data_IF_981707955188
#
_entry.id   IF_981707955188
#
_cell.length_a   1.000
_cell.length_b   1.000
_cell.length_c   1.000
_cell.angle_alpha   90.00
_cell.angle_beta   90.00
_cell.angle_gamma   90.00
#
_symmetry.space_group_name_H-M   'P 1'
#
loop_
_entity.id
_entity.type
_entity.pdbx_description
1 polymer ?
#
# COMPACT_ATOMS: atom_id res chain seq x y z
N UNK A 1 5.07 -2.14 11.69
CA UNK A 1 3.35 -1.82 10.58
C UNK A 1 2.88 -3.82 10.51
N UNK A 2 1.78 -4.15 10.72
CA UNK A 2 1.56 -5.22 10.28
C UNK A 2 1.16 -5.35 8.77
N UNK A 3 2.37 -5.99 8.10
CA UNK A 3 2.00 -6.41 6.89
C UNK A 3 1.47 -8.26 6.84
N UNK A 4 1.23 -8.86 7.93
CA UNK A 4 1.02 -10.32 8.25
C UNK A 4 -0.63 -10.91 8.25
N UNK A 5 -1.26 -9.80 8.07
CA UNK A 5 -2.63 -10.13 8.87
C UNK A 5 -3.30 -9.56 7.42
N UNK A 6 -4.43 -10.63 6.89
CA UNK A 6 -5.28 -9.72 5.98
C UNK A 6 -6.76 -10.15 6.75
N UNK A 7 -7.61 -8.27 6.56
CA UNK A 7 -8.60 -8.73 7.47
C UNK A 7 -9.53 -7.97 6.84
N UNK A 8 -10.52 -8.57 5.59
CA UNK A 8 -11.08 -7.38 5.21
C UNK A 8 -12.43 -6.67 6.10
N UNK A 9 -12.59 -5.35 5.92
CA UNK A 9 -13.33 -4.34 6.64
C UNK A 9 -13.87 -3.53 6.07
N UNK A 10 -15.31 -3.21 6.39
CA UNK A 10 -16.03 -2.15 5.70
C UNK A 10 -15.75 -0.80 5.73
N UNK A 11 -15.50 0.14 4.93
CA UNK A 11 -14.79 1.37 5.74
C UNK A 11 -16.05 2.43 5.53
N UNK A 12 -15.63 3.26 7.12
CA UNK A 12 -16.66 4.22 7.26
C UNK A 12 -16.37 5.23 6.62
N UNK A 13 -17.17 6.69 6.95
CA UNK A 13 -17.35 7.42 6.30
C UNK A 13 -16.09 8.76 5.91
N UNK A 14 -15.42 8.51 7.25
CA UNK A 14 -14.12 8.74 7.17
C UNK A 14 -13.10 8.49 6.58
N UNK A 15 -13.19 6.96 6.78
CA UNK A 15 -12.21 5.88 5.81
C UNK A 15 -11.79 5.99 4.33
N UNK A 16 -13.43 6.72 4.07
CA UNK A 16 -13.80 6.62 2.71
C UNK A 16 -13.09 8.50 2.07
N UNK A 17 -13.52 9.22 3.23
CA UNK A 17 -12.64 10.49 2.44
C UNK A 17 -11.48 10.31 2.14
N UNK A 18 -10.58 9.58 3.01
CA UNK A 18 -9.44 9.14 3.17
C UNK A 18 -8.84 8.36 1.51
N UNK A 19 -9.64 7.59 1.63
CA UNK A 19 -9.55 7.02 0.08
C UNK A 19 -9.16 7.61 -0.72
N UNK A 20 -10.38 8.44 -1.54
CA UNK A 20 -10.61 9.50 -2.02
C UNK A 20 -9.56 10.68 -2.13
N UNK A 21 -8.97 11.04 -1.23
CA UNK A 21 -7.59 12.04 -1.04
C UNK A 21 -6.16 11.06 -1.60
N UNK A 22 -6.44 9.61 -1.36
CA UNK A 22 -5.33 8.91 -1.94
C UNK A 22 -5.14 9.00 -3.32
N UNK A 23 -6.58 8.37 -3.90
CA UNK A 23 -7.16 8.56 -5.44
C UNK A 23 -6.38 9.75 -5.92
N UNK A 24 -6.91 11.14 -5.34
CA UNK A 24 -6.44 12.66 -5.66
C UNK A 24 -5.30 12.65 -5.86
N UNK A 25 -4.48 12.14 -5.08
CA UNK A 25 -3.03 12.16 -4.56
C UNK A 25 -2.02 11.42 -6.51
N UNK A 26 -2.25 10.21 -6.13
CA UNK A 26 -2.10 9.49 -7.33
C UNK A 26 -2.75 9.98 -8.44
N UNK A 27 -4.05 10.70 -9.25
CA UNK A 27 -4.28 11.11 -9.84
C UNK A 27 -3.45 12.27 -10.73
N UNK A 28 -2.71 12.82 -9.55
CA UNK A 28 -1.83 13.74 -9.61
C UNK A 28 -0.81 13.50 -10.25
N UNK A 29 -0.12 11.96 -9.79
CA UNK A 29 1.56 11.38 -10.45
C UNK A 29 1.30 10.68 -12.07
N UNK A 30 -0.33 10.64 -12.14
CA UNK A 30 -0.14 9.88 -13.46
C UNK A 30 -0.25 11.34 -14.33
N UNK A 31 -0.46 12.48 -14.02
CA UNK A 31 -0.64 13.72 -14.74
C UNK A 31 0.89 14.78 -14.51
N UNK A 32 1.80 14.39 -13.85
CA UNK A 32 2.93 14.75 -14.08
C UNK A 32 3.98 14.90 -15.24
N UNK A 33 4.70 15.27 -15.66
CA UNK A 33 5.77 14.54 -16.51
C UNK A 33 7.09 14.07 -15.74
N UNK A 34 7.22 12.88 -15.79
CA UNK A 34 8.18 12.14 -15.11
C UNK A 34 8.35 10.97 -16.20
N UNK A 35 9.47 10.56 -15.87
CA UNK A 35 10.39 9.12 -16.66
C UNK A 35 9.22 8.14 -16.58
N UNK A 36 9.12 7.30 -17.48
CA UNK A 36 8.71 5.62 -17.92
C UNK A 36 8.74 4.82 -16.32
N UNK A 37 8.10 4.47 -16.19
CA UNK A 37 7.84 3.25 -15.32
C UNK A 37 6.68 2.94 -13.83
N UNK A 38 6.18 2.24 -13.63
CA UNK A 38 5.24 2.24 -12.79
C UNK A 38 5.04 2.04 -11.10
N UNK A 39 6.35 3.17 -10.85
CA UNK A 39 6.73 3.71 -9.66
C UNK A 39 6.12 5.21 -9.59
N UNK A 40 5.92 6.02 -8.24
CA UNK A 40 5.34 7.36 -8.60
C UNK A 40 6.09 8.30 -9.69
N UNK A 41 7.32 7.74 -9.35
CA UNK A 41 8.32 8.89 -9.43
C UNK A 41 8.95 8.00 -11.24
N UNK A 42 8.12 6.97 -11.80
CA UNK A 42 9.02 6.34 -12.63
C UNK A 42 9.53 5.28 -12.14
N UNK A 43 10.89 5.50 -11.48
CA UNK A 43 11.98 4.15 -10.74
C UNK A 43 11.38 4.10 -9.28
N UNK A 44 11.48 3.10 -9.00
CA UNK A 44 11.66 3.09 -7.48
C UNK A 44 12.38 3.95 -6.60
N UNK A 45 11.41 4.87 -5.42
CA UNK A 45 12.13 5.99 -5.28
C UNK A 45 11.57 6.08 -3.67
N UNK A 46 12.05 6.86 -2.88
CA UNK A 46 11.93 7.23 -1.33
C UNK A 46 10.19 7.41 -1.58
N UNK A 47 9.71 8.53 -2.33
CA UNK A 47 8.34 8.04 -2.24
C UNK A 47 7.58 6.96 -2.02
N UNK A 48 7.60 5.96 -2.86
CA UNK A 48 7.39 4.69 -3.09
C UNK A 48 7.48 4.09 -1.46
N UNK A 49 8.68 4.23 -1.19
CA UNK A 49 8.86 3.86 0.18
C UNK A 49 8.33 4.06 1.69
N UNK A 50 8.14 5.25 1.69
CA UNK A 50 7.38 6.33 2.65
C UNK A 50 5.57 5.98 2.18
N UNK A 51 5.40 5.45 1.35
CA UNK A 51 3.65 4.96 1.30
C UNK A 51 3.48 3.72 0.86
N UNK A 52 4.77 2.81 0.88
CA UNK A 52 4.67 1.57 1.18
C UNK A 52 3.78 0.77 2.59
N UNK A 53 3.74 1.69 3.54
CA UNK A 53 2.98 1.23 4.42
C UNK A 53 1.50 1.53 4.20
N UNK A 54 0.96 2.45 3.22
CA UNK A 54 -0.84 2.63 3.04
C UNK A 54 -1.05 1.64 2.00
N UNK A 55 -0.08 1.02 1.26
CA UNK A 55 -0.37 -0.10 -0.02
C UNK A 55 -0.55 -1.04 1.34
N UNK A 56 0.07 -1.22 2.23
CA UNK A 56 -0.11 -2.97 2.95
C UNK A 56 -1.15 -2.37 3.68
N UNK A 57 -1.58 -1.02 4.16
CA UNK A 57 -3.24 -1.40 4.78
C UNK A 57 -4.22 -1.21 3.99
N UNK A 58 -4.12 -0.68 2.68
CA UNK A 58 -5.32 -0.95 1.76
C UNK A 58 -5.55 -2.05 1.13
N UNK A 59 -4.28 -2.64 1.28
CA UNK A 59 -4.34 -4.14 0.74
C UNK A 59 -5.01 -5.18 2.12
N UNK A 60 -4.52 -5.28 3.00
CA UNK A 60 -4.32 -6.22 4.09
C UNK A 60 -6.00 -6.04 4.26
N UNK A 61 -6.19 -4.58 4.41
CA UNK A 61 -7.99 -4.26 4.82
C UNK A 61 -9.37 -4.47 3.60
N UNK A 62 -8.44 -4.77 2.52
CA UNK A 62 -9.55 -5.02 1.40
C UNK A 62 -9.93 -3.81 0.54
N UNK A 63 -9.45 -2.47 0.88
CA UNK A 63 -9.86 -1.39 0.36
C UNK A 63 -9.72 -1.21 -0.84
N UNK A 64 -10.22 -0.47 -1.68
CA UNK A 64 -9.77 0.12 -2.56
C UNK A 64 -9.65 1.65 -3.21
N UNK A 65 -8.82 2.23 -3.34
CA UNK A 65 -8.69 3.55 -3.58
C UNK A 65 -8.86 4.00 -4.99
N UNK A 66 -7.91 3.35 -6.00
CA UNK A 66 -8.54 3.65 -7.51
C UNK A 66 -7.37 3.08 -8.80
N UNK A 67 -7.73 2.52 -9.82
CA UNK A 67 -6.98 2.18 -10.78
C UNK A 67 -5.37 2.09 -10.53
N UNK A 68 -5.24 3.60 -10.37
CA UNK A 68 -3.37 4.38 -10.36
C UNK A 68 -2.75 3.59 -8.93
N UNK A 69 -3.79 3.78 -8.37
CA UNK A 69 -2.89 3.25 -6.91
C UNK A 69 -2.88 1.30 -7.21
N UNK A 70 -3.99 0.83 -7.66
CA UNK A 70 -3.49 -0.39 -7.97
C UNK A 70 -2.59 -1.07 -8.51
N UNK A 71 -2.19 -0.13 -9.92
CA UNK A 71 -1.26 -0.57 -10.29
C UNK A 71 0.24 -0.20 -10.02
N UNK A 72 0.02 0.55 -9.00
CA UNK A 72 1.10 1.46 -8.44
C UNK A 72 1.70 0.09 -7.18
N UNK A 73 0.16 -0.53 -6.55
CA UNK A 73 0.72 -0.86 -5.54
C UNK A 73 0.82 -2.50 -5.41
N UNK A 74 0.69 -2.84 -6.92
CA UNK A 74 1.07 -4.21 -7.64
C UNK A 74 2.73 -4.23 -7.27
N UNK A 75 2.83 -3.28 -8.75
CA UNK A 75 4.59 -2.75 -8.49
C UNK A 75 5.21 -2.91 -7.53
N UNK A 76 4.74 -2.30 -6.66
CA UNK A 76 5.42 -2.55 -5.22
C UNK A 76 5.12 -3.88 -4.36
N UNK A 77 4.14 -4.29 -4.36
CA UNK A 77 3.96 -5.57 -3.99
C UNK A 77 5.07 -6.89 -4.54
N UNK A 78 5.32 -6.67 -5.82
CA UNK A 78 6.28 -7.64 -6.70
C UNK A 78 7.85 -7.28 -6.47
N UNK A 79 8.40 -6.10 -5.68
CA UNK A 79 9.88 -5.83 -5.25
C UNK A 79 10.14 -6.96 -4.36
N UNK A 80 11.20 -7.85 -4.85
CA UNK A 80 11.98 -8.95 -3.61
C UNK A 80 11.85 -7.97 -2.19
N UNK A 81 11.85 -6.85 -2.23
CA UNK A 81 12.25 -6.49 -0.61
C UNK A 81 10.64 -6.55 0.03
N UNK A 82 9.83 -6.06 -0.77
CA UNK A 82 8.56 -5.88 -0.02
C UNK A 82 8.37 -7.47 0.33
N UNK A 83 8.63 -8.64 -0.55
CA UNK A 83 8.32 -9.92 -0.37
C UNK A 83 9.48 -10.66 0.99
N UNK A 84 10.27 -9.70 1.06
CA UNK A 84 11.31 -10.32 2.09
C UNK A 84 10.54 -9.60 3.19
N UNK A 85 9.94 -8.67 3.54
CA UNK A 85 9.39 -7.94 4.40
C UNK A 85 7.70 -8.97 5.05
N UNK A 86 7.54 -9.20 4.01
CA UNK A 86 6.44 -10.06 4.24
C UNK A 86 6.66 -11.33 4.73
N UNK A 87 7.62 -11.76 4.28
CA UNK A 87 8.47 -12.74 4.61
C UNK A 87 8.86 -13.13 6.34
N UNK A 88 9.82 -12.20 6.78
CA UNK A 88 10.21 -11.75 7.77
C UNK A 88 8.76 -11.24 8.74
N UNK A 89 8.10 -10.77 8.07
CA UNK A 89 6.91 -10.34 9.40
C UNK A 89 5.99 -11.71 9.62
N UNK A 90 5.54 -12.62 8.39
CA UNK A 90 5.20 -14.04 8.81
C UNK A 90 6.12 -14.85 9.70
N UNK A 91 7.29 -14.98 9.58
CA UNK A 91 8.15 -15.78 10.43
C UNK A 91 8.38 -14.91 12.30
N UNK A 92 8.06 -13.46 12.02
CA UNK A 92 7.76 -12.99 13.24
C UNK A 92 7.10 -13.83 14.91
N UNK A 93 8.10 -14.37 15.90
CA UNK A 93 7.00 -15.03 16.74
C UNK A 93 5.98 -14.11 17.91
N UNK A 94 6.77 -13.18 17.88
CA UNK A 94 6.82 -11.78 18.71
C UNK A 94 4.77 -11.43 18.23
N UNK A 95 3.58 -11.57 18.91
CA UNK A 95 2.61 -11.45 18.72
C UNK A 95 1.80 -10.62 19.93
N UNK A 96 1.04 -9.88 18.88
CA UNK A 96 0.23 -8.43 19.87
C UNK A 96 -0.94 -9.02 20.18
N UNK A 97 -1.83 -10.13 21.21
CA UNK A 97 -2.97 -10.49 21.31
C UNK A 97 -4.33 -9.89 20.55
N UNK A 98 -3.73 -8.13 20.99
CA UNK A 98 -5.33 -7.29 20.53
C UNK A 98 -5.28 -6.86 19.04
N UNK A 99 -4.50 -7.62 18.48
CA UNK A 99 -4.29 -7.17 17.19
C UNK A 99 -3.96 -8.06 15.55
N UNK A 100 -4.18 -9.35 16.47
CA UNK A 100 -4.21 -10.68 15.79
C UNK A 100 -5.31 -11.52 15.84
N UNK A 101 -6.13 -11.23 16.02
CA UNK A 101 -7.85 -11.40 15.57
C UNK A 101 -8.68 -11.46 14.37
#
# INVERSE_FOLDING_TARGET
>A
MNCRTEKAVEPNAAVIQDLQRLAQIWARFEHVDKPAGPFLAGRFSHVDAMFAPVMWRVRNYGLKVSPAFDRWAQAMYDLPAMQEWLAAARAETWQMPAYER
#
